data_IF_062137656023
#
_entry.id   IF_062137656023
#
_cell.length_a   1.000
_cell.length_b   1.000
_cell.length_c   1.000
_cell.angle_alpha   90.00
_cell.angle_beta   90.00
_cell.angle_gamma   90.00
#
_symmetry.space_group_name_H-M   'P 1'
#
loop_
_entity.id
_entity.type
_entity.pdbx_description
1 polymer ?
#
# COMPACT_ATOMS: atom_id res chain seq x y z
N UNK A 1 5.99 4.12 -0.46
CA UNK A 1 6.00 5.47 -0.97
C UNK A 1 5.26 5.55 -2.17
N UNK A 2 4.28 7.06 -2.17
CA UNK A 2 3.91 7.06 -3.55
C UNK A 2 4.04 9.01 -3.68
N UNK A 3 4.42 8.91 -5.38
CA UNK A 3 4.32 10.76 -5.17
C UNK A 3 2.65 11.23 -5.66
N UNK A 4 2.31 12.34 -4.98
CA UNK A 4 1.10 12.53 -5.25
C UNK A 4 1.21 13.89 -6.38
N UNK A 5 0.08 14.32 -6.66
CA UNK A 5 0.09 15.24 -8.18
C UNK A 5 0.91 17.01 -7.86
N UNK A 6 1.22 16.88 -6.88
CA UNK A 6 1.82 18.45 -6.06
C UNK A 6 3.08 18.31 -5.62
N UNK A 7 3.40 17.19 -6.10
CA UNK A 7 4.89 16.77 -6.31
C UNK A 7 5.44 16.16 -4.95
N UNK A 8 4.48 16.14 -4.01
CA UNK A 8 5.06 15.84 -2.67
C UNK A 8 5.48 14.17 -2.56
N UNK A 9 6.21 13.67 -2.11
CA UNK A 9 6.64 12.28 -2.12
C UNK A 9 5.87 11.88 -0.37
N UNK A 10 4.86 10.98 -0.36
CA UNK A 10 4.45 10.15 0.78
C UNK A 10 4.90 9.01 1.19
N UNK A 11 5.31 8.59 2.36
CA UNK A 11 5.68 7.56 2.58
C UNK A 11 5.17 7.50 4.08
N UNK A 12 5.32 5.57 4.31
CA UNK A 12 5.42 5.26 5.76
C UNK A 12 7.19 4.88 6.45
N UNK A 13 6.65 5.26 7.53
CA UNK A 13 8.17 4.00 8.30
C UNK A 13 7.66 3.76 9.44
N UNK A 14 7.52 1.92 8.98
CA UNK A 14 7.36 1.22 10.05
C UNK A 14 8.57 0.73 10.73
N UNK A 15 8.49 0.09 11.55
CA UNK A 15 9.52 -0.58 12.62
C UNK A 15 10.06 -1.93 11.72
N UNK A 16 9.71 -2.51 10.68
CA UNK A 16 10.10 -3.56 10.11
C UNK A 16 11.63 -3.96 9.51
N UNK A 17 11.91 -3.01 9.26
CA UNK A 17 13.96 -2.97 9.20
C UNK A 17 14.85 -2.89 10.42
N UNK A 18 13.92 -2.71 11.29
CA UNK A 18 14.91 -2.50 12.78
C UNK A 18 14.65 -3.60 13.70
N UNK A 19 14.01 -4.47 13.42
CA UNK A 19 13.64 -5.57 14.59
C UNK A 19 14.15 -6.33 14.47
N UNK A 20 15.29 -7.10 13.27
CA UNK A 20 16.12 -8.12 13.68
C UNK A 20 17.17 -7.82 12.46
N UNK A 21 18.00 -8.83 12.28
CA UNK A 21 19.13 -8.45 10.92
C UNK A 21 18.80 -9.14 9.67
N UNK A 22 17.39 -9.83 9.77
CA UNK A 22 16.96 -10.12 8.07
C UNK A 22 16.65 -9.25 7.32
N UNK A 23 15.72 -8.12 7.65
CA UNK A 23 15.60 -7.30 6.91
C UNK A 23 16.49 -5.82 6.84
N UNK A 24 16.51 -5.44 8.04
CA UNK A 24 18.14 -4.70 8.17
C UNK A 24 19.16 -5.07 9.77
N UNK A 25 19.37 -4.27 10.54
CA UNK A 25 20.21 -4.06 11.49
C UNK A 25 18.84 -3.68 13.03
N UNK A 26 19.38 -4.88 14.04
CA UNK A 26 18.65 -4.19 15.39
C UNK A 26 18.95 -2.72 16.08
N UNK A 27 17.97 -2.07 15.80
CA UNK A 27 18.00 -0.53 16.44
C UNK A 27 16.50 -0.23 17.24
N UNK A 28 16.58 0.62 18.19
CA UNK A 28 15.90 1.19 18.82
C UNK A 28 14.92 2.11 17.69
N UNK A 29 13.39 2.47 17.91
CA UNK A 29 13.18 3.58 17.03
C UNK A 29 13.10 4.86 17.74
N UNK A 30 13.96 5.36 16.57
CA UNK A 30 13.74 7.17 17.29
C UNK A 30 12.30 7.82 17.07
N UNK A 31 11.78 7.88 15.79
CA UNK A 31 9.78 7.88 15.61
C UNK A 31 9.29 7.20 16.17
N UNK A 32 7.66 7.47 16.05
CA UNK A 32 6.83 6.66 16.27
C UNK A 32 6.44 6.35 14.66
N UNK A 33 6.12 5.01 14.13
CA UNK A 33 5.77 4.81 13.25
C UNK A 33 4.54 5.49 12.44
N UNK A 34 4.68 5.92 11.75
CA UNK A 34 3.91 7.25 11.28
C UNK A 34 3.60 7.21 9.04
N UNK A 35 2.74 7.83 8.78
CA UNK A 35 2.72 7.72 7.62
C UNK A 35 3.14 9.73 7.21
N UNK A 36 4.73 10.08 6.67
CA UNK A 36 5.19 11.33 6.18
C UNK A 36 4.63 11.65 5.03
N UNK A 37 4.47 12.73 4.55
CA UNK A 37 4.89 13.73 3.25
C UNK A 37 6.08 14.37 3.40
N UNK A 38 7.01 14.62 2.29
CA UNK A 38 8.30 15.75 2.42
C UNK A 38 7.32 16.18 0.65
N UNK A 39 7.29 17.50 1.10
CA UNK A 39 7.48 18.74 -0.05
C UNK A 39 8.20 18.71 -0.98
N UNK A 40 8.38 19.50 -2.23
CA UNK A 40 9.16 19.67 -3.31
C UNK A 40 10.48 20.70 -2.53
N UNK A 41 9.91 21.80 -1.38
CA UNK A 41 10.88 22.52 -0.97
C UNK A 41 11.71 22.32 0.16
N UNK A 42 11.24 20.59 0.32
CA UNK A 42 12.06 19.76 1.44
C UNK A 42 11.32 19.61 2.86
N UNK A 43 10.26 20.50 2.96
CA UNK A 43 9.46 19.83 4.04
C UNK A 43 8.95 19.15 4.47
N UNK A 44 9.20 18.15 5.65
CA UNK A 44 8.65 16.95 6.20
C UNK A 44 7.48 17.40 7.50
N UNK A 45 6.58 16.71 7.33
CA UNK A 45 5.23 16.70 7.45
C UNK A 45 5.22 15.45 7.84
N UNK A 46 4.53 14.97 9.40
CA UNK A 46 4.09 13.90 10.01
C UNK A 46 2.58 14.43 9.41
N UNK A 47 2.00 12.89 8.84
CA UNK A 47 0.70 13.53 8.40
C UNK A 47 -0.32 12.39 9.33
N UNK A 48 -0.29 11.61 9.97
CA UNK A 48 -0.49 10.69 10.90
C UNK A 48 0.55 9.39 11.34
N UNK A 49 -0.12 9.45 13.05
CA UNK A 49 1.28 8.64 13.53
C UNK A 49 -0.27 7.16 13.97
N UNK A 50 -1.71 7.24 13.78
CA UNK A 50 -2.85 6.63 14.54
C UNK A 50 -2.57 5.26 13.83
N UNK A 51 -2.31 4.94 12.56
CA UNK A 51 -2.19 3.31 11.61
C UNK A 51 -1.04 2.68 12.22
N UNK A 52 -1.96 1.73 12.88
CA UNK A 52 -1.09 0.60 13.38
C UNK A 52 0.04 -0.13 12.15
N UNK A 53 1.39 -0.06 12.39
CA UNK A 53 2.20 -0.81 11.64
C UNK A 53 2.03 -0.66 10.13
N UNK A 54 2.50 0.96 9.94
CA UNK A 54 1.52 1.80 8.28
C UNK A 54 2.56 1.38 7.42
N UNK A 55 2.25 1.00 6.09
CA UNK A 55 3.36 -0.13 5.28
C UNK A 55 2.84 0.31 3.96
N UNK A 56 1.83 -0.42 3.00
CA UNK A 56 1.75 -0.21 1.43
C UNK A 56 0.80 1.28 1.92
N UNK A 57 1.19 1.89 0.75
CA UNK A 57 -0.10 3.15 0.87
C UNK A 57 -0.24 3.65 -1.06
N UNK A 58 -1.28 4.43 -0.81
CA UNK A 58 -1.76 4.79 -2.18
C UNK A 58 -2.67 5.71 -2.55
N UNK A 59 -2.89 6.48 -2.84
CA UNK A 59 -3.72 7.77 -3.21
C UNK A 59 -5.57 6.76 -4.23
N UNK A 60 -6.41 7.24 -3.96
CA UNK A 60 -7.53 7.84 -5.03
C UNK A 60 -7.03 8.16 -6.20
N UNK A 61 -7.48 7.70 -7.63
CA UNK A 61 -7.22 8.50 -8.68
C UNK A 61 -7.78 9.62 -8.54
N UNK A 62 -8.29 10.70 -8.13
CA UNK A 62 -8.29 11.94 -7.98
C UNK A 62 -8.09 12.46 -6.44
N UNK A 63 -7.07 11.50 -5.94
CA UNK A 63 -6.81 12.29 -4.72
C UNK A 63 -6.91 12.51 -3.57
N UNK A 64 -8.25 12.45 -3.56
CA UNK A 64 -9.13 12.52 -2.16
C UNK A 64 -9.37 12.06 -1.04
N UNK A 65 -8.95 10.09 -1.33
CA UNK A 65 -8.43 9.52 -0.64
C UNK A 65 -6.88 8.98 -0.28
N UNK A 66 -6.66 8.66 0.73
CA UNK A 66 -5.32 8.01 1.23
C UNK A 66 -5.69 6.48 1.72
N UNK A 67 -5.00 5.63 1.09
CA UNK A 67 -5.21 4.55 1.21
C UNK A 67 -3.20 4.00 2.05
N UNK A 68 -3.85 3.35 3.48
CA UNK A 68 -2.63 2.74 4.31
C UNK A 68 -3.13 1.44 5.03
N UNK A 69 -2.04 0.75 4.31
CA UNK A 69 -1.79 -0.78 4.65
C UNK A 69 -1.47 -0.83 6.77
N UNK A 70 -2.56 -1.12 7.52
CA UNK A 70 -2.35 -1.31 8.85
C UNK A 70 -1.92 -2.71 9.21
N UNK A 71 -0.60 -2.83 9.24
CA UNK A 71 -0.36 -4.36 9.22
C UNK A 71 0.11 -5.00 10.63
N UNK A 72 -0.46 -3.75 11.34
CA UNK A 72 -0.52 -4.71 13.05
C UNK A 72 -1.75 -4.19 13.41
N UNK A 73 -2.78 -4.05 12.86
CA UNK A 73 -4.44 -3.95 12.98
C UNK A 73 -4.40 -5.22 13.65
N UNK A 74 -5.21 -5.40 14.70
CA UNK A 74 -5.96 -6.15 15.32
C UNK A 74 -7.65 -6.15 15.36
N UNK A 75 -8.23 -7.21 15.23
CA UNK A 75 -7.21 -9.01 15.75
C UNK A 75 -7.04 -9.27 14.01
N UNK A 76 -7.33 -8.18 13.04
CA UNK A 76 -6.48 -8.39 11.43
C UNK A 76 -6.32 -7.50 10.87
N UNK A 77 -5.10 -7.78 10.07
CA UNK A 77 -4.82 -6.53 9.05
C UNK A 77 -5.39 -6.27 8.62
N UNK A 78 -5.75 -4.75 8.11
CA UNK A 78 -6.51 -3.71 7.40
C UNK A 78 -5.69 -2.80 6.63
N UNK A 79 -6.47 -2.36 5.21
CA UNK A 79 -6.34 -1.62 4.79
C UNK A 79 -7.32 -0.25 5.13
N UNK A 80 -6.90 0.78 5.54
CA UNK A 80 -7.53 2.24 5.93
C UNK A 80 -7.63 3.58 4.96
N UNK A 81 -8.80 4.03 4.91
CA UNK A 81 -8.66 5.65 4.39
C UNK A 81 -8.93 6.41 4.87
N UNK A 82 -8.49 7.75 4.13
CA UNK A 82 -8.31 8.53 5.30
C UNK A 82 -8.54 9.45 3.85
N UNK A 83 -9.79 11.09 4.42
CA UNK A 83 -10.18 11.60 3.64
C UNK A 83 -8.79 12.61 3.70
N UNK A 84 -8.43 13.64 2.58
CA UNK A 84 -7.71 14.17 1.80
C UNK A 84 -7.91 15.35 2.00
N UNK A 85 -7.67 16.71 2.89
CA UNK A 85 -7.90 18.02 3.03
C UNK A 85 -7.10 18.66 2.60
N UNK A 86 -7.06 19.52 1.02
CA UNK A 86 -6.06 20.26 0.44
C UNK A 86 -4.72 19.95 0.19
N UNK A 87 -4.37 18.24 -0.01
CA UNK A 87 -3.26 17.72 -0.53
C UNK A 87 -1.97 17.86 0.95
N UNK A 88 -2.79 18.10 2.26
CA UNK A 88 -1.92 18.65 3.29
C UNK A 88 -2.31 18.17 4.63
N UNK A 89 -3.89 17.62 4.83
CA UNK A 89 -3.76 17.09 6.17
C UNK A 89 -5.07 15.99 5.63
N UNK A 90 -5.17 15.21 6.77
CA UNK A 90 -5.92 13.71 6.90
C UNK A 90 -7.13 13.92 7.85
N UNK A 91 -7.87 13.07 7.12
CA UNK A 91 -9.19 13.30 7.76
C UNK A 91 -9.58 12.24 9.33
N UNK A 92 -10.94 12.16 9.50
CA UNK A 92 -10.48 10.71 10.55
C UNK A 92 -10.25 9.03 9.61
N UNK A 93 -9.47 8.49 10.30
CA UNK A 93 -9.27 6.99 10.12
C UNK A 93 -10.53 6.39 9.84
N UNK A 94 -10.60 5.53 9.11
CA UNK A 94 -11.96 4.61 8.52
C UNK A 94 -11.55 2.99 8.33
N UNK A 95 -12.02 1.97 8.20
CA UNK A 95 -12.08 0.96 7.86
C UNK A 95 -12.18 0.47 6.54
N UNK A 96 -11.22 0.64 5.40
CA UNK A 96 -11.58 0.57 3.91
C UNK A 96 -11.93 -1.67 3.80
N UNK A 97 -10.90 -1.94 4.07
CA UNK A 97 -11.04 -3.47 3.86
C UNK A 97 -10.34 -4.56 4.77
N UNK A 98 -10.96 -5.26 6.03
CA UNK A 98 -10.72 -5.79 6.83
C UNK A 98 -10.00 -7.15 5.85
N UNK A 99 -8.88 -7.60 5.96
CA UNK A 99 -8.38 -8.42 5.42
C UNK A 99 -8.56 -10.11 6.10
N UNK A 100 -9.14 -10.61 7.00
CA UNK A 100 -9.82 -11.30 7.61
C UNK A 100 -8.46 -12.55 7.76
N UNK A 101 -8.55 -13.31 6.87
CA UNK A 101 -6.92 -14.21 6.82
C UNK A 101 -6.18 -13.54 6.20
N UNK A 102 -6.36 -12.69 5.40
CA UNK A 102 -5.03 -12.40 4.34
C UNK A 102 -4.28 -11.14 4.75
N UNK A 103 -3.12 -11.00 4.33
CA UNK A 103 -1.59 -10.49 4.84
C UNK A 103 -1.80 -9.41 3.59
N UNK A 104 -2.15 -7.97 3.35
CA UNK A 104 -1.71 -7.25 2.76
C UNK A 104 -0.54 -6.25 3.25
N UNK A 105 -0.03 -6.09 1.68
CA UNK A 105 1.12 -5.69 1.99
C UNK A 105 1.51 -4.24 1.16
N UNK A 106 2.76 -4.27 0.29
CA UNK A 106 2.50 -3.09 -0.89
C UNK A 106 1.12 -3.18 -2.04
N UNK A 107 0.94 -2.12 -2.51
CA UNK A 107 -0.28 -2.00 -3.30
C UNK A 107 -0.47 -0.99 -4.20
N UNK A 108 -0.98 -0.93 -5.12
CA UNK A 108 -1.20 0.26 -5.98
C UNK A 108 -2.72 0.63 -6.67
N UNK A 109 -3.37 1.38 -6.96
CA UNK A 109 -4.61 1.98 -7.57
C UNK A 109 -4.75 2.03 -9.30
N UNK A 110 -6.09 1.50 -10.17
CA UNK A 110 -5.92 1.81 -11.18
C UNK A 110 -6.71 2.64 -11.29
N UNK A 111 -6.66 3.30 -12.79
CA UNK A 111 -7.53 4.59 -13.13
C UNK A 111 -8.77 4.33 -12.69
N UNK A 112 -9.30 3.27 -12.34
CA UNK A 112 -10.75 3.02 -12.05
C UNK A 112 -11.48 3.18 -10.41
N UNK A 113 -10.64 3.60 -9.79
CA UNK A 113 -10.10 3.32 -8.79
C UNK A 113 -9.91 1.95 -7.66
N UNK A 114 -9.76 0.73 -8.00
CA UNK A 114 -9.29 -0.76 -7.84
C UNK A 114 -8.21 -0.83 -7.33
N UNK A 115 -8.03 -1.51 -6.27
CA UNK A 115 -6.68 -1.62 -5.28
C UNK A 115 -6.39 -2.71 -5.82
N UNK A 116 -5.02 -2.72 -6.27
CA UNK A 116 -4.11 -3.81 -6.42
C UNK A 116 -3.34 -4.45 -5.41
N UNK A 117 -3.74 -5.05 -4.44
CA UNK A 117 -2.80 -5.19 -3.51
C UNK A 117 -2.02 -6.76 -3.27
N UNK A 118 -0.71 -6.33 -3.22
CA UNK A 118 0.30 -7.95 -2.84
C UNK A 118 -0.60 -8.75 -1.61
N UNK A 119 -0.82 -10.31 -1.39
CA UNK A 119 -1.38 -10.57 -0.72
C UNK A 119 -0.66 -11.91 -0.11
N UNK A 120 -1.24 -12.40 0.63
CA UNK A 120 -0.76 -14.08 1.12
C UNK A 120 -0.59 -14.09 2.74
N UNK A 121 0.32 -14.95 3.15
CA UNK A 121 0.38 -16.05 4.26
C UNK A 121 -0.59 -16.41 4.64
N UNK A 122 -0.36 -17.76 5.72
CA UNK A 122 -1.69 -18.40 6.12
C UNK A 122 -1.84 -19.44 5.01
N UNK A 123 -2.11 -19.35 4.35
CA UNK A 123 -2.42 -20.85 3.16
C UNK A 123 -2.14 -20.38 1.98
N UNK A 124 -1.61 -21.09 0.90
CA UNK A 124 -1.38 -20.63 -0.37
C UNK A 124 -2.47 -20.53 -1.19
N UNK A 125 -3.47 -20.68 -1.28
CA UNK A 125 -4.87 -20.16 -1.87
C UNK A 125 -4.74 -18.45 -1.47
N UNK A 126 -4.25 -17.97 -0.81
CA UNK A 126 -4.50 -16.67 -0.25
C UNK A 126 -3.34 -15.88 -1.22
N UNK A 127 -1.98 -16.43 -1.67
CA UNK A 127 -0.69 -15.90 -1.81
C UNK A 127 -1.26 -15.48 -3.49
N UNK A 128 -0.31 -14.06 -3.78
CA UNK A 128 -0.66 -13.15 -5.06
C UNK A 128 -1.08 -12.14 -4.55
N UNK A 129 -2.08 -11.68 -6.02
CA UNK A 129 -2.88 -10.38 -5.89
C UNK A 129 -3.81 -10.37 -5.38
N UNK A 130 -4.69 -9.87 -4.66
CA UNK A 130 -6.10 -9.69 -4.21
C UNK A 130 -6.48 -8.09 -4.64
N UNK A 131 -7.71 -8.17 -5.87
CA UNK A 131 -7.97 -6.65 -6.55
C UNK A 131 -9.51 -6.92 -5.52
N UNK A 132 -9.72 -5.55 -5.04
CA UNK A 132 -10.88 -4.59 -4.70
C UNK A 132 -10.89 -3.71 -5.21
N UNK A 133 -12.57 -3.39 -5.37
CA UNK A 133 -13.25 -2.44 -5.81
C UNK A 133 -12.88 -1.00 -5.02
N UNK A 134 -13.38 0.26 -5.55
CA UNK A 134 -13.20 1.56 -4.39
C UNK A 134 -13.92 1.81 -3.33
N UNK A 135 -15.13 0.61 -3.31
CA UNK A 135 -15.62 0.38 -2.10
C UNK A 135 -15.40 -1.07 -0.68
N UNK A 136 -13.65 -1.48 -0.91
CA UNK A 136 -13.62 -2.65 -0.72
C UNK A 136 -13.77 -4.05 -1.02
N UNK A 137 -14.65 -3.93 -2.27
CA UNK A 137 -15.27 -5.63 -2.39
C UNK A 137 -14.35 -6.17 -3.18
N UNK A 138 -14.10 -7.14 -2.75
CA UNK A 138 -13.17 -7.82 -3.86
C UNK A 138 -13.97 -8.48 -5.11
N UNK A 139 -13.10 -8.16 -6.29
CA UNK A 139 -13.62 -8.56 -7.74
C UNK A 139 -12.64 -9.60 -8.64
N UNK A 140 -12.00 -9.72 -7.65
CA UNK A 140 -10.42 -10.78 -8.22
C UNK A 140 -9.31 -10.91 -7.71
N UNK A 141 -8.41 -12.24 -7.72
CA UNK A 141 -7.81 -12.38 -7.33
C UNK A 141 -6.34 -13.64 -9.10
N UNK A 142 -5.34 -13.19 -8.22
CA UNK A 142 -4.16 -13.41 -9.52
C UNK A 142 -3.51 -14.33 -8.57
N UNK A 143 -3.23 -15.71 -8.73
CA UNK A 143 -2.41 -16.46 -7.97
C UNK A 143 -1.39 -16.57 -8.56
N UNK A 144 -0.41 -16.53 -7.15
CA UNK A 144 1.12 -17.03 -7.55
C UNK A 144 1.36 -18.02 -6.83
N UNK A 145 2.95 -18.40 -6.94
CA UNK A 145 3.20 -19.75 -6.41
C UNK A 145 3.58 -19.80 -4.27
N UNK A 146 3.69 -18.17 -4.25
CA UNK A 146 3.66 -17.18 -3.19
C UNK A 146 3.55 -16.64 -3.02
N UNK A 147 3.25 -15.64 -1.87
CA UNK A 147 2.94 -14.13 -0.73
C UNK A 147 3.67 -12.98 -2.19
N UNK A 148 3.02 -12.39 -2.55
CA UNK A 148 3.54 -11.19 -2.66
C UNK A 148 3.49 -10.15 -2.50
N UNK A 149 5.28 -9.59 -2.17
CA UNK A 149 4.79 -8.41 -0.62
C UNK A 149 5.08 -7.01 -1.77
N UNK A 150 4.83 -6.77 -2.85
CA UNK A 150 4.72 -5.32 -3.54
C UNK A 150 4.02 -5.64 -4.98
N UNK A 151 3.68 -4.85 -5.38
CA UNK A 151 3.34 -4.46 -7.02
C UNK A 151 3.43 -3.30 -7.54
N UNK A 152 3.82 -2.89 -8.62
CA UNK A 152 3.40 -1.68 -9.73
C UNK A 152 3.34 -1.99 -11.34
N UNK A 153 2.31 -0.87 -11.24
CA UNK A 153 2.08 -0.92 -12.92
C UNK A 153 3.01 -0.09 -13.89
N UNK A 154 3.18 -1.07 -14.79
CA UNK A 154 4.81 0.20 -15.51
C UNK A 154 4.25 -0.51 -17.21
N UNK A 155 5.00 -0.47 -17.83
CA UNK A 155 5.18 -0.44 -19.44
C UNK A 155 4.18 1.13 -20.18
N UNK A 156 4.75 0.98 -21.22
CA UNK A 156 4.50 2.30 -22.27
C UNK A 156 2.98 2.31 -21.91
N UNK A 157 1.72 1.87 -21.50
CA UNK A 157 0.38 1.81 -21.08
C UNK A 157 0.04 1.80 -20.12
N UNK A 158 1.29 2.17 -19.18
CA UNK A 158 0.49 1.37 -17.60
C UNK A 158 -0.18 -0.11 -17.38
N UNK A 159 -0.14 -0.71 -18.04
CA UNK A 159 -1.27 -2.22 -18.21
C UNK A 159 -0.22 -3.49 -18.42
N UNK A 160 0.86 -3.26 -17.73
CA UNK A 160 1.74 -4.59 -17.32
C UNK A 160 1.75 -4.53 -15.78
N UNK A 161 1.49 -5.23 -15.27
CA UNK A 161 1.97 -5.58 -13.02
C UNK A 161 3.23 -6.26 -13.27
N UNK A 162 3.53 -5.79 -12.58
CA UNK A 162 4.81 -6.28 -12.07
C UNK A 162 4.79 -6.46 -10.64
N UNK A 163 5.11 -7.75 -10.02
CA UNK A 163 4.66 -8.44 -8.98
C UNK A 163 6.12 -8.85 -8.40
N UNK A 164 6.50 -8.31 -7.37
CA UNK A 164 7.94 -8.49 -6.10
C UNK A 164 7.38 -9.41 -5.27
N UNK A 165 7.48 -11.19 -5.44
CA UNK A 165 7.04 -11.99 -4.46
C UNK A 165 8.20 -12.43 -3.93
N UNK A 166 8.40 -13.21 -2.46
CA UNK A 166 9.42 -13.57 -1.71
C UNK A 166 10.67 -14.09 -2.68
N UNK A 167 10.55 -15.13 -3.68
CA UNK A 167 11.76 -15.71 -4.47
C UNK A 167 11.87 -15.30 -5.92
N UNK A 168 10.76 -14.24 -6.31
CA UNK A 168 10.13 -14.74 -7.76
C UNK A 168 9.82 -12.94 -8.28
N UNK A 169 10.51 -12.71 -9.24
CA UNK A 169 9.56 -11.71 -10.02
C UNK A 169 8.64 -11.82 -10.73
N UNK A 170 7.86 -11.37 -11.08
CA UNK A 170 6.52 -12.03 -11.77
C UNK A 170 5.71 -10.93 -12.95
N UNK A 171 5.47 -11.07 -13.52
CA UNK A 171 4.67 -9.79 -14.60
C UNK A 171 3.56 -10.26 -15.27
N UNK A 172 2.51 -9.84 -15.34
CA UNK A 172 0.98 -9.87 -15.94
C UNK A 172 0.73 -8.46 -16.81
N UNK A 173 0.46 -8.95 -18.19
CA UNK A 173 -0.27 -7.48 -18.88
C UNK A 173 -1.94 -7.89 -18.41
N UNK A 174 -2.91 -6.40 -18.47
CA UNK A 174 -3.95 -6.78 -17.66
C UNK A 174 -4.48 -5.56 -18.89
N UNK A 175 -5.72 -5.63 -18.99
CA UNK A 175 -6.58 -4.62 -19.52
C UNK A 175 -6.79 -3.37 -18.69
N UNK A 176 -6.37 -3.44 -17.11
CA UNK A 176 -6.48 -2.29 -16.36
C UNK A 176 -5.18 -1.21 -16.71
N UNK A 177 -5.12 -0.23 -16.14
CA UNK A 177 -4.46 0.84 -16.78
C UNK A 177 -4.06 1.49 -15.11
N UNK A 178 -3.04 1.34 -14.41
CA UNK A 178 -2.47 2.04 -13.17
C UNK A 178 -2.52 3.25 -13.18
N UNK A 179 -2.58 4.30 -12.01
CA UNK A 179 -2.67 5.22 -11.74
C UNK A 179 -1.75 6.08 -11.94
N UNK A 180 -0.79 7.39 -12.76
CA UNK A 180 0.11 7.75 -12.94
C UNK A 180 0.50 8.57 -11.18
N UNK A 181 1.92 8.21 -11.15
CA UNK A 181 2.61 8.62 -10.47
C UNK A 181 2.60 7.47 -8.92
N UNK A 182 2.17 6.36 -8.79
CA UNK A 182 2.28 5.25 -8.33
C UNK A 182 3.33 4.34 -8.45
#
# INVERSE_FOLDING_TARGET
IVVARDGAVWFTDPTFGILGNYEGHVAESELAPAVYRLDPSGRLDMMTDEVAGPNGLAFSPDEKLLYVVASRGEPTRKIVAFDVKDGKALGKQRVLIDAAGGSPDGFRVDVDGNLWCGWGMGHDDLDGVRIFNAAGTPIGHIHLPERAANLCFGGRYRNRLFMAASHGLYSLYTNAQGVAGG
#
